data_IF_052246154643
#
_entry.id   IF_052246154643
#
_cell.length_a   1.000
_cell.length_b   1.000
_cell.length_c   1.000
_cell.angle_alpha   90.00
_cell.angle_beta   90.00
_cell.angle_gamma   90.00
#
_symmetry.space_group_name_H-M   'P 1'
#
loop_
_entity.id
_entity.type
_entity.pdbx_description
1 polymer ?
#
# COMPACT_ATOMS: atom_id res chain seq x y z
N UNK A 1 -7.73 16.82 -74.76
CA UNK A 1 -9.12 16.29 -74.72
C UNK A 1 -8.66 15.23 -73.73
N UNK A 2 -9.38 15.22 -72.63
CA UNK A 2 -9.87 14.86 -71.23
C UNK A 2 -10.27 13.00 -70.77
N UNK A 3 -9.97 13.08 -69.67
CA UNK A 3 -10.12 11.38 -69.16
C UNK A 3 -9.32 10.81 -68.08
N UNK A 4 -9.38 10.63 -67.13
CA UNK A 4 -10.27 10.75 -66.36
C UNK A 4 -9.67 10.54 -64.85
N UNK A 5 -10.90 10.73 -63.87
CA UNK A 5 -10.15 10.78 -62.10
C UNK A 5 -10.23 9.71 -61.31
N UNK A 6 -10.17 10.00 -59.94
CA UNK A 6 -10.51 9.40 -59.19
C UNK A 6 -9.59 8.84 -58.13
N UNK A 7 -8.75 8.70 -57.03
CA UNK A 7 -8.69 7.96 -55.97
C UNK A 7 -9.05 8.61 -54.68
N UNK A 8 -9.76 7.99 -53.87
CA UNK A 8 -9.87 8.19 -52.43
C UNK A 8 -9.71 6.64 -51.74
N UNK A 9 -9.33 6.57 -50.67
CA UNK A 9 -8.90 5.84 -49.98
C UNK A 9 -10.65 5.44 -48.85
N UNK A 10 -10.64 3.98 -49.41
CA UNK A 10 -11.45 3.10 -48.81
C UNK A 10 -11.41 3.14 -47.62
N UNK A 11 -12.44 3.47 -46.36
CA UNK A 11 -13.00 3.07 -45.12
C UNK A 11 -13.52 1.83 -45.21
N UNK A 12 -13.31 0.55 -43.78
CA UNK A 12 -13.72 -0.64 -43.79
C UNK A 12 -15.10 -0.80 -43.37
N UNK A 13 -16.12 -1.71 -44.32
CA UNK A 13 -17.38 -2.10 -43.88
C UNK A 13 -17.60 -3.02 -42.83
N UNK A 14 -18.09 -2.28 -42.06
CA UNK A 14 -19.21 -2.89 -40.92
C UNK A 14 -20.21 -3.66 -41.59
N UNK A 15 -20.78 -4.48 -42.20
CA UNK A 15 -21.93 -5.28 -42.62
C UNK A 15 -22.43 -5.67 -41.85
N UNK A 16 -23.69 -5.37 -40.94
CA UNK A 16 -24.70 -6.38 -40.71
C UNK A 16 -24.70 -7.50 -41.02
N UNK A 17 -24.67 -7.92 -40.67
CA UNK A 17 -25.49 -9.48 -40.26
C UNK A 17 -26.13 -9.56 -39.63
N UNK A 18 -27.64 -9.53 -39.54
CA UNK A 18 -28.42 -10.12 -38.62
C UNK A 18 -28.94 -11.44 -39.05
N UNK A 19 -28.67 -12.35 -38.47
CA UNK A 19 -29.12 -13.65 -38.88
C UNK A 19 -28.95 -15.19 -37.96
N UNK A 20 -28.76 -14.86 -36.71
CA UNK A 20 -29.12 -16.19 -35.35
C UNK A 20 -29.20 -15.32 -34.35
N UNK A 21 -30.36 -15.13 -33.62
CA UNK A 21 -30.77 -14.94 -33.01
C UNK A 21 -31.66 -15.61 -31.74
N UNK A 22 -31.66 -15.27 -30.65
CA UNK A 22 -33.02 -15.93 -29.49
C UNK A 22 -32.99 -17.19 -29.09
N UNK A 23 -31.78 -17.68 -28.26
CA UNK A 23 -32.33 -18.64 -26.78
C UNK A 23 -31.66 -18.44 -26.20
N UNK A 24 -30.37 -18.42 -26.52
CA UNK A 24 -28.85 -18.51 -25.25
C UNK A 24 -28.48 -17.49 -24.95
N UNK A 25 -28.71 -16.00 -25.33
CA UNK A 25 -28.41 -14.43 -24.79
C UNK A 25 -29.64 -14.66 -23.95
N UNK A 26 -30.26 -14.37 -23.79
CA UNK A 26 -31.63 -14.62 -22.68
C UNK A 26 -31.46 -15.16 -21.66
N UNK A 27 -30.97 -16.65 -21.51
CA UNK A 27 -30.26 -16.95 -20.79
C UNK A 27 -28.71 -16.55 -19.90
N UNK A 28 -28.12 -16.36 -20.92
CA UNK A 28 -26.91 -15.86 -20.42
C UNK A 28 -27.03 -14.21 -20.19
N UNK A 29 -27.28 -13.42 -20.47
CA UNK A 29 -27.46 -12.20 -20.01
C UNK A 29 -28.71 -12.00 -18.39
N UNK A 30 -29.06 -13.70 -18.50
CA UNK A 30 -29.86 -13.83 -16.90
C UNK A 30 -29.01 -14.37 -15.84
N UNK A 31 -27.69 -15.00 -16.20
CA UNK A 31 -26.72 -15.80 -15.48
C UNK A 31 -25.86 -14.20 -14.92
N UNK A 32 -25.74 -13.63 -15.98
CA UNK A 32 -24.43 -11.82 -15.76
C UNK A 32 -25.43 -11.16 -14.61
N UNK A 33 -26.67 -11.21 -14.69
CA UNK A 33 -27.44 -10.53 -13.58
C UNK A 33 -27.63 -11.13 -12.28
N UNK A 34 -27.52 -12.42 -12.42
CA UNK A 34 -27.91 -13.46 -11.19
C UNK A 34 -26.70 -13.31 -10.07
N UNK A 35 -25.46 -13.03 -10.70
CA UNK A 35 -24.17 -13.00 -10.27
C UNK A 35 -23.63 -11.93 -9.82
N UNK A 36 -24.32 -11.10 -9.87
CA UNK A 36 -24.38 -9.13 -10.02
C UNK A 36 -23.94 -8.92 -8.24
N UNK A 37 -23.18 -8.12 -7.96
CA UNK A 37 -23.39 -8.02 -6.52
C UNK A 37 -24.24 -7.01 -5.95
N UNK A 38 -25.18 -6.96 -6.53
CA UNK A 38 -25.94 -6.15 -6.06
C UNK A 38 -27.45 -7.94 -5.85
N UNK A 39 -27.27 -8.57 -6.89
CA UNK A 39 -27.76 -9.89 -6.58
C UNK A 39 -27.74 -10.48 -5.67
N UNK A 40 -26.42 -11.04 -4.91
CA UNK A 40 -25.31 -11.13 -4.04
C UNK A 40 -25.87 -10.83 -2.71
N UNK A 41 -25.71 -9.30 -2.52
CA UNK A 41 -25.94 -8.81 -1.47
C UNK A 41 -27.73 -8.70 -1.34
N UNK A 42 -28.81 -8.67 -1.59
CA UNK A 42 -30.00 -9.00 -1.39
C UNK A 42 -30.35 -10.44 -1.39
N UNK A 43 -29.67 -11.36 -2.28
CA UNK A 43 -29.95 -12.76 -1.36
C UNK A 43 -28.92 -12.69 0.08
N UNK A 44 -27.83 -12.04 0.33
CA UNK A 44 -26.99 -12.14 1.48
C UNK A 44 -28.06 -11.84 2.67
N UNK A 45 -28.58 -10.50 2.23
CA UNK A 45 -29.47 -9.83 3.27
C UNK A 45 -31.15 -10.48 3.65
N UNK A 46 -31.72 -11.42 2.55
CA UNK A 46 -32.51 -12.03 2.70
C UNK A 46 -32.33 -13.35 3.50
N UNK A 47 -30.74 -14.18 3.64
CA UNK A 47 -30.70 -14.85 4.37
C UNK A 47 -30.02 -14.60 5.98
N UNK A 48 -29.90 -13.23 6.37
CA UNK A 48 -29.41 -12.92 7.71
C UNK A 48 -30.77 -13.24 8.52
N UNK A 49 -30.31 -13.73 9.60
CA UNK A 49 -31.09 -13.75 11.02
C UNK A 49 -31.88 -12.51 11.28
N UNK A 50 -33.27 -12.45 11.57
CA UNK A 50 -33.86 -11.48 11.96
C UNK A 50 -33.33 -10.41 12.91
N UNK A 51 -32.22 -10.99 13.71
CA UNK A 51 -31.38 -9.95 15.20
C UNK A 51 -30.30 -9.52 14.47
N UNK A 52 -29.84 -9.30 13.21
CA UNK A 52 -29.06 -8.92 12.60
C UNK A 52 -29.62 -7.94 11.49
N UNK A 53 -30.46 -8.09 11.07
CA UNK A 53 -31.33 -7.67 10.44
C UNK A 53 -31.92 -5.71 10.98
N UNK A 54 -31.90 -5.84 11.72
CA UNK A 54 -32.69 -4.74 12.63
C UNK A 54 -31.15 -3.71 12.62
N UNK A 55 -29.95 -4.63 12.45
CA UNK A 55 -28.60 -3.08 12.28
C UNK A 55 -28.78 -2.51 11.28
N UNK A 56 -29.18 -2.85 9.94
CA UNK A 56 -28.71 -2.41 8.57
C UNK A 56 -29.80 -1.19 8.77
N UNK A 57 -28.90 -0.35 8.69
CA UNK A 57 -29.80 0.73 8.77
C UNK A 57 -30.06 1.01 7.04
N UNK A 58 -31.57 1.38 6.84
CA UNK A 58 -32.17 1.48 5.79
C UNK A 58 -31.90 2.62 4.74
N UNK A 59 -30.97 3.66 5.72
CA UNK A 59 -31.05 4.77 4.64
C UNK A 59 -29.41 5.15 4.35
N UNK A 60 -28.40 4.15 4.77
CA UNK A 60 -27.32 3.97 4.37
C UNK A 60 -26.18 2.92 4.17
N UNK A 61 -26.26 2.16 2.94
CA UNK A 61 -25.88 1.03 2.91
C UNK A 61 -24.54 1.19 2.99
N UNK A 62 -23.82 1.46 3.23
CA UNK A 62 -22.66 1.54 3.36
C UNK A 62 -21.71 1.40 4.46
N UNK A 63 -21.73 1.17 5.49
CA UNK A 63 -21.70 0.50 7.25
C UNK A 63 -22.63 -0.49 7.63
N UNK A 64 -22.49 -1.74 8.07
CA UNK A 64 -22.81 -3.06 8.59
C UNK A 64 -22.14 -2.42 10.38
N UNK A 65 -23.35 -1.41 11.11
CA UNK A 65 -23.06 -1.20 12.55
C UNK A 65 -23.34 -2.54 13.60
N UNK A 66 -22.62 -3.81 13.74
CA UNK A 66 -23.19 -4.58 14.64
C UNK A 66 -22.74 -4.40 15.75
N UNK A 67 -22.45 -3.20 16.06
CA UNK A 67 -22.10 -2.94 17.75
C UNK A 67 -23.58 -3.03 18.40
N UNK A 68 -24.85 -2.65 17.60
CA UNK A 68 -25.77 -2.55 18.45
C UNK A 68 -26.70 -4.33 18.25
N UNK A 69 -25.95 -5.12 17.80
CA UNK A 69 -26.49 -6.33 17.71
C UNK A 69 -26.44 -7.20 19.03
N UNK A 70 -26.95 -7.23 19.92
CA UNK A 70 -27.30 -7.75 21.24
C UNK A 70 -27.49 -9.42 21.08
N UNK A 71 -26.27 -10.33 21.27
CA UNK A 71 -26.37 -11.81 21.55
C UNK A 71 -25.29 -12.15 20.15
N UNK A 72 -24.79 -11.78 20.00
CA UNK A 72 -23.91 -12.25 18.79
C UNK A 72 -21.76 -12.20 19.40
N UNK A 73 -21.67 -13.35 19.38
CA UNK A 73 -20.32 -13.61 19.89
C UNK A 73 -19.19 -12.48 18.97
N UNK A 74 -18.18 -13.01 19.19
CA UNK A 74 -17.14 -11.28 18.48
C UNK A 74 -17.13 -12.38 17.58
N UNK A 75 -16.35 -13.52 17.48
CA UNK A 75 -16.11 -14.47 16.18
C UNK A 75 -17.32 -14.12 15.40
N UNK A 76 -18.47 -14.17 15.66
CA UNK A 76 -19.96 -14.03 14.38
C UNK A 76 -19.63 -12.83 14.06
N UNK A 77 -19.65 -11.52 14.37
CA UNK A 77 -19.56 -10.14 14.71
C UNK A 77 -18.54 -9.82 12.91
N UNK A 78 -17.01 -10.43 13.63
CA UNK A 78 -16.10 -10.97 12.39
C UNK A 78 -16.39 -11.76 11.47
N UNK A 79 -17.24 -12.63 11.30
CA UNK A 79 -17.85 -13.28 10.28
C UNK A 79 -18.57 -12.10 9.42
N UNK A 80 -19.70 -12.39 9.74
CA UNK A 80 -20.66 -11.41 8.75
C UNK A 80 -20.18 -9.49 8.75
N UNK A 81 -19.01 -9.08 9.16
CA UNK A 81 -18.26 -7.55 8.85
C UNK A 81 -17.54 -8.63 7.66
N UNK A 82 -17.01 -9.45 7.54
CA UNK A 82 -15.71 -9.78 6.48
C UNK A 82 -16.67 -10.51 5.30
N UNK A 83 -18.19 -10.73 5.76
CA UNK A 83 -19.13 -11.05 4.59
C UNK A 83 -19.73 -10.04 3.91
N UNK A 84 -19.67 -8.93 4.78
CA UNK A 84 -20.03 -7.83 3.87
C UNK A 84 -19.24 -6.24 3.37
N UNK A 85 -17.53 -6.50 3.76
CA UNK A 85 -16.49 -6.04 2.83
C UNK A 85 -16.38 -7.10 1.79
N UNK A 86 -16.32 -8.04 1.88
CA UNK A 86 -16.34 -8.85 0.46
C UNK A 86 -17.11 -8.52 -0.25
N UNK A 87 -18.95 -8.29 0.00
CA UNK A 87 -19.92 -7.97 -0.82
C UNK A 87 -20.03 -6.49 -1.26
N UNK A 88 -19.20 -5.39 -0.63
CA UNK A 88 -18.97 -3.99 -1.05
C UNK A 88 -17.90 -4.36 -2.28
N UNK A 89 -16.64 -4.96 -2.34
CA UNK A 89 -15.42 -4.96 -2.64
C UNK A 89 -16.28 -5.31 -3.94
N UNK A 90 -17.25 -6.56 -4.53
CA UNK A 90 -17.89 -7.02 -5.43
C UNK A 90 -18.44 -5.94 -5.94
N UNK A 91 -19.22 -4.62 -5.53
CA UNK A 91 -19.83 -3.58 -5.81
C UNK A 91 -19.06 -2.32 -6.41
N UNK A 92 -17.56 -2.64 -5.98
CA UNK A 92 -16.43 -1.71 -6.41
C UNK A 92 -16.26 -2.29 -7.63
N UNK A 93 -16.06 -3.31 -7.52
CA UNK A 93 -15.67 -3.77 -9.16
C UNK A 93 -16.50 -3.89 -9.92
N UNK A 94 -18.36 -3.68 -9.59
CA UNK A 94 -19.07 -3.47 -11.00
C UNK A 94 -18.92 -2.07 -11.12
N UNK A 95 -18.94 -1.22 -10.31
CA UNK A 95 -18.48 0.31 -10.58
C UNK A 95 -17.65 0.41 -11.41
N UNK A 96 -16.70 0.14 -11.17
CA UNK A 96 -15.41 0.18 -12.04
C UNK A 96 -15.41 -0.16 -13.28
N UNK A 97 -16.33 -1.47 -13.47
CA UNK A 97 -16.32 -2.16 -14.91
C UNK A 97 -17.32 -1.14 -15.73
N UNK A 98 -17.92 -0.52 -15.47
CA UNK A 98 -19.23 0.94 -15.76
C UNK A 98 -18.90 2.04 -16.15
N UNK A 99 -17.66 2.25 -15.65
CA UNK A 99 -17.12 3.46 -15.84
C UNK A 99 -15.64 3.78 -16.78
N UNK A 100 -16.09 3.90 -18.04
CA UNK A 100 -15.01 4.76 -19.18
C UNK A 100 -14.25 5.55 -18.90
N UNK A 101 -13.83 6.46 -17.76
CA UNK A 101 -13.60 7.52 -17.03
C UNK A 101 -12.43 7.05 -16.84
N UNK A 102 -11.08 7.49 -17.82
CA UNK A 102 -9.78 7.74 -16.70
C UNK A 102 -10.13 8.62 -15.78
N UNK A 103 -8.97 8.51 -14.95
CA UNK A 103 -9.74 8.86 -13.27
C UNK A 103 -8.58 10.18 -13.15
N UNK A 104 -9.58 11.34 -13.59
CA UNK A 104 -8.70 12.85 -13.00
C UNK A 104 -8.25 12.71 -11.86
N UNK A 105 -9.03 11.94 -10.80
CA UNK A 105 -8.58 11.65 -9.33
C UNK A 105 -7.04 10.97 -9.39
N UNK A 106 -6.38 10.53 -10.00
CA UNK A 106 -5.42 9.99 -9.92
C UNK A 106 -3.97 11.23 -10.14
N UNK A 107 -3.83 11.65 -11.02
CA UNK A 107 -3.32 13.02 -10.86
C UNK A 107 -3.51 13.86 -10.21
N UNK A 108 -4.56 14.59 -9.53
CA UNK A 108 -4.55 15.14 -8.10
C UNK A 108 -3.74 14.24 -6.81
N UNK A 109 -4.68 12.92 -6.75
CA UNK A 109 -3.99 12.08 -5.88
C UNK A 109 -2.24 12.22 -5.96
N UNK A 110 -1.61 12.07 -6.43
CA UNK A 110 -0.38 12.30 -6.87
C UNK A 110 0.91 13.63 -6.73
N UNK A 111 0.04 15.02 -7.67
CA UNK A 111 0.42 16.03 -7.11
C UNK A 111 0.35 16.38 -5.80
N UNK A 112 -0.38 16.24 -4.98
CA UNK A 112 -0.70 16.28 -3.62
C UNK A 112 0.09 15.13 -2.60
N UNK A 113 1.11 14.55 -3.26
CA UNK A 113 1.67 13.23 -2.70
C UNK A 113 3.48 14.11 -3.22
N UNK A 114 3.35 14.66 -4.37
CA UNK A 114 4.80 15.48 -4.76
C UNK A 114 4.54 16.91 -3.63
N UNK A 115 3.56 17.73 -3.43
CA UNK A 115 3.39 18.25 -2.44
C UNK A 115 4.25 17.78 -0.85
N UNK A 116 3.25 16.90 -0.57
CA UNK A 116 4.04 16.25 0.73
C UNK A 116 5.50 15.98 1.25
N UNK A 117 6.14 15.44 0.20
CA UNK A 117 6.89 15.36 0.20
C UNK A 117 8.21 15.98 -0.16
N UNK A 118 8.03 17.27 -0.96
CA UNK A 118 8.62 18.41 -0.68
C UNK A 118 8.66 19.60 0.37
N UNK A 119 7.11 19.56 0.55
CA UNK A 119 7.03 20.13 2.06
C UNK A 119 7.48 19.40 3.38
N UNK A 120 7.83 18.17 3.14
CA UNK A 120 8.21 17.72 4.13
C UNK A 120 9.78 17.72 4.06
N UNK A 121 10.45 17.35 3.54
CA UNK A 121 12.04 18.00 2.99
C UNK A 121 12.30 19.24 3.14
N UNK A 122 11.47 20.49 2.62
CA UNK A 122 11.89 21.71 2.87
C UNK A 122 12.06 22.13 4.52
N UNK A 123 11.47 21.40 5.18
CA UNK A 123 10.52 21.38 6.71
C UNK A 123 11.62 21.03 7.07
N UNK A 124 12.82 19.75 6.66
CA UNK A 124 13.45 19.05 7.39
C UNK A 124 14.86 19.66 6.85
N UNK A 125 15.19 21.00 6.27
CA UNK A 125 16.32 21.46 6.19
C UNK A 125 16.17 22.48 6.79
N UNK A 126 15.29 23.03 7.14
CA UNK A 126 14.85 24.48 7.72
C UNK A 126 14.96 23.73 9.34
N UNK A 127 14.73 22.90 9.57
CA UNK A 127 14.70 22.26 11.05
C UNK A 127 16.47 22.18 11.22
N UNK A 128 17.16 21.56 10.29
CA UNK A 128 18.67 21.46 10.18
C UNK A 128 19.09 22.90 10.84
N UNK A 129 18.94 23.55 9.55
CA UNK A 129 19.34 24.86 9.78
C UNK A 129 19.54 25.32 10.99
N UNK A 130 17.91 25.23 11.58
CA UNK A 130 17.90 25.96 12.83
C UNK A 130 18.59 25.20 14.04
N UNK A 131 18.66 23.83 14.28
CA UNK A 131 19.21 23.33 15.21
C UNK A 131 21.44 23.27 15.07
N UNK A 132 21.44 23.60 13.43
CA UNK A 132 22.91 24.07 13.08
C UNK A 132 23.30 25.51 13.74
N UNK A 133 22.45 26.37 13.51
CA UNK A 133 22.44 27.41 14.35
C UNK A 133 22.38 27.51 16.17
N UNK A 134 21.78 26.77 16.26
CA UNK A 134 21.56 26.97 17.93
C UNK A 134 22.67 25.60 18.18
N UNK A 135 23.43 24.87 17.95
CA UNK A 135 24.67 24.31 18.23
C UNK A 135 25.46 25.33 18.22
N UNK A 136 25.83 26.21 17.32
CA UNK A 136 27.00 27.11 17.09
C UNK A 136 26.52 27.81 18.43
N UNK A 137 25.38 28.60 18.93
CA UNK A 137 25.73 29.72 19.40
C UNK A 137 25.46 28.78 20.99
N UNK A 138 25.26 27.51 21.20
CA UNK A 138 24.78 27.33 22.63
C UNK A 138 26.02 26.56 22.88
N UNK A 139 27.08 26.19 22.09
CA UNK A 139 27.98 24.81 22.43
C UNK A 139 28.23 23.72 22.47
N UNK A 140 27.24 23.40 23.12
CA UNK A 140 26.17 21.99 23.75
C UNK A 140 26.06 21.14 22.40
N UNK A 141 27.14 19.74 23.27
CA UNK A 141 27.08 18.24 22.64
C UNK A 141 26.19 17.70 22.62
N UNK A 142 25.10 18.04 23.28
CA UNK A 142 24.05 17.09 23.24
C UNK A 142 22.90 17.66 21.73
N UNK A 143 23.02 18.75 22.14
CA UNK A 143 22.32 19.90 20.68
C UNK A 143 23.53 19.93 19.54
N UNK A 144 24.44 19.28 20.01
CA UNK A 144 25.08 18.96 18.45
C UNK A 144 24.97 17.35 18.20
N UNK A 145 24.36 16.59 19.26
CA UNK A 145 23.49 15.29 18.96
C UNK A 145 22.95 15.34 18.18
N UNK A 146 21.74 16.19 19.00
CA UNK A 146 20.31 15.92 17.75
C UNK A 146 20.14 16.65 16.81
N UNK A 147 21.57 17.52 16.25
CA UNK A 147 21.65 18.49 15.17
C UNK A 147 21.84 17.05 14.00
N UNK A 148 23.19 15.94 14.20
CA UNK A 148 23.34 15.26 13.84
C UNK A 148 21.61 14.22 13.31
N UNK A 149 21.17 14.06 14.14
CA UNK A 149 19.77 13.60 14.15
C UNK A 149 19.25 13.81 13.23
N UNK A 150 18.77 14.81 12.98
CA UNK A 150 18.46 15.84 11.76
C UNK A 150 18.59 15.65 10.75
N UNK A 151 20.32 15.46 10.57
CA UNK A 151 21.11 15.91 9.17
C UNK A 151 20.85 13.97 8.80
N UNK A 152 20.71 12.93 9.71
CA UNK A 152 20.54 12.06 8.91
C UNK A 152 18.81 11.96 8.71
N UNK A 153 18.11 12.59 9.19
CA UNK A 153 16.66 12.12 8.61
C UNK A 153 16.59 12.80 7.17
N UNK A 154 17.31 14.20 7.20
CA UNK A 154 17.43 15.23 5.69
C UNK A 154 17.85 13.94 5.00
N UNK A 155 19.19 13.05 5.28
CA UNK A 155 19.81 12.41 4.00
C UNK A 155 18.88 11.48 3.60
N UNK A 156 18.32 10.97 4.71
CA UNK A 156 17.00 9.93 4.77
C UNK A 156 15.95 10.00 3.74
N UNK A 157 15.61 10.93 4.45
CA UNK A 157 14.43 11.87 2.97
C UNK A 157 14.62 12.03 1.89
N UNK A 158 15.89 12.60 2.02
CA UNK A 158 16.73 12.51 0.63
C UNK A 158 16.71 11.33 -0.44
N UNK A 159 16.41 10.37 0.07
CA UNK A 159 17.04 8.75 -0.19
C UNK A 159 15.28 8.85 -0.70
N UNK A 160 14.34 9.09 0.06
CA UNK A 160 12.99 8.34 -0.49
C UNK A 160 12.85 9.96 -1.83
N UNK A 161 13.11 11.02 -1.39
CA UNK A 161 12.85 11.96 -2.64
C UNK A 161 13.35 11.79 -4.36
N UNK A 162 14.94 10.81 -3.89
CA UNK A 162 15.66 10.36 -4.88
C UNK A 162 14.64 9.22 -5.72
N UNK A 163 14.51 8.66 -4.95
CA UNK A 163 13.53 7.01 -5.05
C UNK A 163 12.70 7.80 -6.04
N UNK A 164 11.94 8.56 -5.55
CA UNK A 164 10.04 8.85 -6.02
C UNK A 164 10.74 9.64 -7.43
N UNK A 165 11.85 10.33 -7.87
CA UNK A 165 12.66 10.99 -8.91
C UNK A 165 13.13 9.74 -9.74
N UNK A 166 13.51 9.02 -9.42
CA UNK A 166 13.92 7.75 -9.90
C UNK A 166 12.80 7.29 -10.78
N UNK A 167 11.86 7.11 -10.09
CA UNK A 167 10.80 5.97 -10.28
C UNK A 167 9.82 7.57 -11.72
N UNK A 168 9.86 8.22 -11.85
CA UNK A 168 9.24 9.16 -12.48
C UNK A 168 10.14 9.38 -13.91
N UNK A 169 11.48 9.39 -13.96
CA UNK A 169 12.35 9.20 -15.06
C UNK A 169 12.50 7.39 -15.61
N UNK A 170 11.73 7.36 -16.79
CA UNK A 170 11.35 5.90 -16.94
C UNK A 170 11.95 5.76 -18.37
N UNK A 171 12.51 4.95 -18.55
CA UNK A 171 13.65 4.50 -20.03
C UNK A 171 13.02 3.30 -20.11
N UNK A 172 12.06 3.21 -21.13
CA UNK A 172 10.87 2.13 -21.73
C UNK A 172 11.67 1.02 -22.09
N UNK A 173 13.01 0.99 -22.88
CA UNK A 173 14.04 0.49 -23.07
C UNK A 173 14.74 -0.44 -22.39
N UNK A 174 14.74 -0.11 -21.04
CA UNK A 174 16.15 -0.54 -19.95
C UNK A 174 14.61 -0.82 -19.03
N UNK A 175 13.64 -0.33 -18.41
CA UNK A 175 12.62 -1.22 -18.08
C UNK A 175 11.29 -0.79 -18.64
N UNK A 176 10.87 -1.69 -19.47
CA UNK A 176 9.74 -1.85 -20.03
C UNK A 176 8.46 -2.21 -19.10
N UNK A 177 8.57 -2.43 -18.50
CA UNK A 177 7.59 -2.46 -17.05
C UNK A 177 7.35 -1.25 -16.30
N UNK A 178 8.17 -0.29 -16.60
CA UNK A 178 8.41 1.06 -15.48
C UNK A 178 9.21 0.89 -14.23
N UNK A 179 9.19 1.41 -13.12
CA UNK A 179 10.17 1.52 -12.10
C UNK A 179 9.49 1.38 -10.83
N UNK A 180 8.21 1.42 -10.80
CA UNK A 180 7.92 1.13 -9.46
C UNK A 180 8.19 0.32 -8.47
N UNK A 181 9.10 -0.77 -8.66
CA UNK A 181 9.39 -1.43 -7.43
C UNK A 181 10.57 -0.83 -7.34
N UNK A 182 11.53 0.56 -7.36
CA UNK A 182 12.20 0.89 -6.85
C UNK A 182 11.66 1.61 -5.37
N UNK A 183 10.48 1.60 -5.52
CA UNK A 183 9.59 2.11 -4.19
C UNK A 183 10.21 1.50 -2.89
N UNK A 184 9.76 0.46 -3.18
CA UNK A 184 9.94 -0.43 -1.47
C UNK A 184 11.50 -0.72 -1.25
N UNK A 185 12.72 -0.97 -2.39
CA UNK A 185 13.89 -1.11 -2.52
C UNK A 185 14.17 0.53 -1.37
N UNK A 186 13.76 1.79 -1.87
CA UNK A 186 14.36 3.47 -1.35
C UNK A 186 13.34 2.66 0.15
N UNK A 187 12.63 2.53 0.11
CA UNK A 187 11.44 2.34 1.42
C UNK A 187 12.25 1.37 2.73
N UNK A 188 13.17 0.07 2.21
CA UNK A 188 14.36 -0.47 2.56
C UNK A 188 15.42 -0.07 2.87
N UNK A 189 16.03 1.03 2.35
CA UNK A 189 17.53 1.82 2.45
C UNK A 189 16.84 2.58 3.55
N UNK A 190 15.81 3.24 3.14
CA UNK A 190 15.62 4.47 4.29
C UNK A 190 15.43 3.58 6.14
N UNK A 191 14.94 2.54 5.83
CA UNK A 191 13.93 1.74 7.39
C UNK A 191 15.57 1.60 7.64
N UNK A 192 16.65 0.64 6.79
CA UNK A 192 18.09 0.28 7.65
C UNK A 192 18.83 1.72 8.01
N UNK A 193 18.49 2.45 7.52
CA UNK A 193 19.32 3.34 8.38
C UNK A 193 18.77 3.85 9.65
N UNK A 194 17.36 4.28 9.18
CA UNK A 194 16.73 4.23 10.50
C UNK A 194 17.17 3.61 11.69
N UNK A 195 17.34 2.14 11.26
CA UNK A 195 17.23 0.92 12.57
C UNK A 195 18.73 1.02 12.96
N UNK A 196 19.90 1.16 12.20
CA UNK A 196 21.02 1.75 12.41
C UNK A 196 21.52 2.80 13.48
N UNK A 197 20.67 3.87 13.28
CA UNK A 197 20.65 5.03 14.07
C UNK A 197 20.22 4.55 15.68
N UNK A 198 18.76 3.75 15.48
CA UNK A 198 18.18 3.29 16.39
C UNK A 198 19.65 1.84 17.24
N UNK A 199 20.30 1.74 16.65
CA UNK A 199 21.42 0.77 17.35
C UNK A 199 22.37 1.68 17.25
N UNK A 200 22.81 2.73 16.99
CA UNK A 200 24.32 3.68 18.01
C UNK A 200 23.24 3.80 18.90
N UNK A 201 21.94 4.41 18.92
CA UNK A 201 21.40 5.03 20.08
C UNK A 201 21.64 4.00 21.18
N UNK A 202 21.34 2.68 21.19
CA UNK A 202 21.40 1.93 22.22
C UNK A 202 22.82 1.34 22.84
N UNK A 203 23.42 1.60 21.90
CA UNK A 203 25.52 1.28 22.28
C UNK A 203 25.54 2.46 23.33
N UNK A 204 25.07 3.72 22.98
CA UNK A 204 25.62 4.82 23.34
C UNK A 204 24.74 5.05 24.95
N UNK A 205 23.60 5.01 24.96
CA UNK A 205 23.06 4.79 26.16
C UNK A 205 23.19 3.54 26.89
N UNK A 206 23.59 2.27 26.53
CA UNK A 206 24.40 1.71 27.47
C UNK A 206 25.56 1.66 27.68
N UNK A 207 26.84 2.56 27.13
CA UNK A 207 27.70 2.54 27.48
C UNK A 207 27.89 3.49 28.68
N UNK A 208 26.96 4.60 28.61
CA UNK A 208 26.65 5.56 29.63
C UNK A 208 25.87 4.77 30.96
N UNK A 209 25.19 3.96 30.94
CA UNK A 209 24.62 3.34 32.22
C UNK A 209 25.69 2.59 32.43
N UNK A 210 26.84 1.76 31.69
CA UNK A 210 27.77 0.86 32.21
C UNK A 210 29.00 1.31 33.22
N UNK A 211 29.24 2.84 32.60
CA UNK A 211 30.40 4.27 32.89
C UNK A 211 29.80 4.72 34.15
N UNK A 212 28.75 4.36 34.47
CA UNK A 212 28.18 5.30 35.69
C UNK A 212 28.78 6.76 35.70
N UNK A 213 29.06 7.55 34.07
CA UNK A 213 28.93 8.55 34.22
C UNK A 213 27.52 9.50 34.41
N UNK A 214 27.35 10.16 35.61
CA UNK A 214 26.43 11.51 35.49
C UNK A 214 27.11 11.97 34.69
N UNK A 215 25.79 11.81 33.27
CA UNK A 215 26.00 13.52 31.97
C UNK A 215 26.27 14.71 33.06
N UNK A 216 27.41 15.48 32.60
CA UNK A 216 27.51 16.66 32.96
C UNK A 216 26.55 17.68 33.21
N UNK A 217 26.00 18.28 34.19
CA UNK A 217 24.75 19.08 34.39
C UNK A 217 24.88 20.33 33.81
N UNK A 218 23.97 20.19 32.41
CA UNK A 218 23.60 21.21 31.37
C UNK A 218 23.93 22.39 31.99
N UNK A 219 24.29 23.60 32.21
CA UNK A 219 23.96 25.33 32.32
C UNK A 219 22.55 25.00 32.12
N UNK A 220 22.01 26.16 32.58
CA UNK A 220 20.68 26.88 32.70
C UNK A 220 20.27 27.11 31.35
N UNK A 221 21.24 28.06 30.67
CA UNK A 221 21.13 28.39 29.17
C UNK A 221 21.19 27.15 28.18
N UNK A 222 22.12 26.51 28.83
CA UNK A 222 21.55 24.95 27.53
C UNK A 222 20.50 23.93 27.79
N UNK A 223 20.07 24.40 28.91
CA UNK A 223 18.86 23.88 28.88
C UNK A 223 17.45 24.35 28.40
N UNK A 224 17.44 25.52 28.47
CA UNK A 224 16.41 26.33 27.73
C UNK A 224 16.56 26.32 26.14
N UNK A 225 17.89 26.54 25.39
CA UNK A 225 18.09 26.27 24.23
C UNK A 225 17.79 24.42 24.26
N UNK A 226 17.76 23.63 24.50
CA UNK A 226 17.64 22.03 24.67
C UNK A 226 16.22 22.21 24.53
N UNK A 227 15.37 22.56 25.36
CA UNK A 227 13.57 22.70 25.62
C UNK A 227 13.02 23.18 24.63
N UNK A 228 13.83 24.55 24.07
CA UNK A 228 13.30 25.51 22.97
C UNK A 228 13.24 24.99 21.24
N UNK A 229 14.38 23.90 21.31
CA UNK A 229 14.48 23.10 19.91
C UNK A 229 13.73 22.20 20.20
N UNK A 230 13.98 21.25 21.01
CA UNK A 230 13.17 20.00 21.05
C UNK A 230 11.31 19.89 20.99
N UNK A 231 10.89 20.64 21.77
CA UNK A 231 9.88 21.54 21.57
C UNK A 231 9.47 22.59 20.49
N UNK A 232 10.08 22.84 19.59
CA UNK A 232 9.61 23.42 18.32
C UNK A 232 10.21 22.25 17.00
N UNK A 233 10.81 21.48 17.14
CA UNK A 233 10.76 20.36 16.31
C UNK A 233 9.52 19.39 16.60
N UNK A 234 9.75 19.09 17.52
CA UNK A 234 8.56 18.68 17.97
C UNK A 234 7.06 18.73 17.03
N UNK A 235 6.81 20.12 17.54
CA UNK A 235 5.25 20.67 16.74
C UNK A 235 5.36 20.71 15.65
N UNK A 236 7.00 21.02 14.79
CA UNK A 236 6.85 20.65 13.59
C UNK A 236 6.72 19.69 12.90
N UNK A 237 7.37 18.45 13.46
CA UNK A 237 7.55 16.78 13.07
C UNK A 237 5.96 16.44 13.27
N UNK A 238 5.16 16.87 14.41
CA UNK A 238 3.78 16.55 14.16
C UNK A 238 2.79 17.22 13.36
N UNK A 239 3.11 18.45 13.15
CA UNK A 239 2.13 19.16 12.27
C UNK A 239 2.62 18.70 10.79
N UNK A 240 3.70 17.72 10.55
CA UNK A 240 4.08 17.39 9.12
C UNK A 240 3.68 16.07 8.91
N UNK A 241 3.51 15.46 10.24
CA UNK A 241 2.79 13.70 10.76
C UNK A 241 1.21 13.88 10.06
N UNK A 242 0.20 15.10 10.85
CA UNK A 242 -0.74 15.59 10.31
C UNK A 242 -0.74 15.43 8.90
N UNK A 243 -0.28 16.00 8.25
CA UNK A 243 -0.15 16.83 7.14
C UNK A 243 -0.05 15.11 6.01
N UNK A 244 1.19 14.76 6.21
CA UNK A 244 1.00 13.17 5.85
C UNK A 244 0.32 12.10 5.84
N UNK A 245 0.00 11.79 7.40
CA UNK A 245 -0.56 10.63 7.48
C UNK A 245 -2.02 10.32 6.86
N UNK A 246 -2.94 11.30 6.05
CA UNK A 246 -3.92 11.11 4.83
C UNK A 246 -3.80 10.81 4.04
N UNK A 247 -2.22 10.64 3.56
CA UNK A 247 -1.83 9.93 2.47
C UNK A 247 -1.74 8.53 2.05
N UNK A 248 -2.23 7.61 0.73
CA UNK A 248 -2.78 6.48 0.27
C UNK A 248 -0.88 5.73 0.29
N UNK A 249 0.06 6.69 -0.33
CA UNK A 249 1.01 6.17 -1.11
C UNK A 249 2.14 5.86 0.22
N UNK A 250 3.04 4.72 -0.27
CA UNK A 250 3.28 4.43 1.25
C UNK A 250 4.89 5.14 0.94
N UNK A 251 5.58 5.59 0.20
CA UNK A 251 6.33 6.46 0.51
C UNK A 251 5.75 7.90 1.36
N UNK A 252 5.23 8.40 0.97
CA UNK A 252 4.12 9.37 2.06
C UNK A 252 3.95 8.93 3.24
N UNK A 253 3.73 7.54 3.38
CA UNK A 253 3.45 6.63 4.80
C UNK A 253 4.75 6.69 5.20
N UNK A 254 5.82 5.97 4.85
CA UNK A 254 7.09 6.06 5.42
C UNK A 254 7.61 7.36 5.94
N UNK A 255 7.45 8.22 4.99
CA UNK A 255 7.52 9.92 5.88
C UNK A 255 6.42 10.28 7.21
N UNK A 256 5.44 9.62 6.92
CA UNK A 256 4.27 10.02 8.25
C UNK A 256 4.79 9.49 9.11
N UNK A 257 5.35 8.06 8.94
CA UNK A 257 6.17 7.44 10.50
C UNK A 257 6.97 7.49 10.96
N UNK A 258 7.89 8.09 9.93
CA UNK A 258 9.05 8.84 10.29
C UNK A 258 9.16 10.07 11.21
N UNK A 259 8.24 10.64 10.76
CA UNK A 259 7.81 12.33 11.84
C UNK A 259 6.91 11.66 12.96
N UNK A 260 6.30 10.91 12.70
CA UNK A 260 5.38 9.95 14.01
C UNK A 260 6.46 9.22 15.39
N UNK A 261 7.57 8.58 14.46
CA UNK A 261 8.72 8.13 15.63
C UNK A 261 9.41 9.48 16.01
N UNK A 262 9.91 10.23 15.99
CA UNK A 262 10.28 11.68 15.75
C UNK A 262 9.84 12.45 16.87
N UNK A 263 8.51 12.07 16.68
CA UNK A 263 7.89 12.95 17.83
C UNK A 263 7.70 12.41 19.37
N UNK A 264 7.47 10.28 19.25
CA UNK A 264 7.63 10.01 20.24
C UNK A 264 9.50 10.21 20.90
N UNK A 265 9.79 9.96 20.21
CA UNK A 265 11.24 10.21 20.34
C UNK A 265 11.82 11.08 20.94
N UNK A 266 11.48 12.08 20.40
CA UNK A 266 11.63 13.53 21.27
C UNK A 266 10.87 13.89 22.39
N UNK A 267 9.65 13.35 22.77
CA UNK A 267 8.77 13.61 24.03
C UNK A 267 9.34 12.62 24.87
N UNK A 268 9.43 11.46 24.61
CA UNK A 268 9.65 10.45 25.44
C UNK A 268 11.30 10.69 25.94
N UNK A 269 12.09 10.92 25.35
CA UNK A 269 13.22 11.45 25.51
C UNK A 269 13.50 12.76 26.18
N UNK A 270 13.16 13.44 25.87
CA UNK A 270 12.76 15.07 26.56
C UNK A 270 12.01 14.53 28.00
N UNK A 271 10.97 13.38 28.43
CA UNK A 271 10.36 13.05 29.43
C UNK A 271 11.67 12.05 30.43
N UNK A 272 12.37 11.52 29.53
CA UNK A 272 13.42 10.32 30.21
C UNK A 272 14.54 11.66 30.81
N UNK A 273 14.99 12.43 30.18
CA UNK A 273 16.14 13.45 30.58
C UNK A 273 15.21 14.74 31.50
N UNK A 274 14.21 14.84 31.65
CA UNK A 274 14.00 15.72 32.71
C UNK A 274 13.67 14.66 33.83
N UNK A 275 13.22 13.10 34.16
CA UNK A 275 13.39 12.84 34.87
C UNK A 275 14.36 12.19 35.63
N UNK A 276 15.52 11.80 34.57
CA UNK A 276 16.64 11.96 34.89
C UNK A 276 17.27 12.96 35.91
N UNK A 277 17.20 14.14 35.48
CA UNK A 277 18.20 15.31 36.52
C UNK A 277 17.30 15.08 37.68
N UNK A 278 16.10 15.06 37.73
CA UNK A 278 14.82 15.45 38.98
C UNK A 278 15.26 14.62 40.18
N UNK A 279 15.12 13.23 39.44
CA UNK A 279 15.15 11.70 40.19
C UNK A 279 16.29 11.23 40.25
N UNK A 280 16.37 10.49 39.30
CA UNK A 280 17.57 9.48 39.15
C UNK A 280 18.99 9.45 37.64
N UNK A 281 19.55 9.51 37.77
CA UNK A 281 20.64 9.97 36.60
C UNK A 281 20.37 8.44 35.66
N UNK A 282 20.10 7.43 36.06
CA UNK A 282 19.96 6.10 35.35
C UNK A 282 19.07 6.21 34.78
N UNK A 283 17.56 7.02 34.50
CA UNK A 283 16.38 6.77 34.41
C UNK A 283 16.20 7.39 32.60
N UNK A 284 17.65 7.96 32.34
CA UNK A 284 18.02 8.73 31.04
C UNK A 284 18.32 7.94 30.33
N UNK A 285 19.46 7.27 30.31
CA UNK A 285 20.09 5.94 29.51
C UNK A 285 18.86 5.08 29.79
N UNK A 286 18.01 4.65 30.54
CA UNK A 286 16.99 3.48 30.56
C UNK A 286 15.94 4.20 29.58
N UNK A 287 15.71 5.57 29.65
CA UNK A 287 14.45 5.86 28.46
C UNK A 287 15.16 5.28 27.04
N UNK A 288 16.40 6.09 27.20
CA UNK A 288 17.13 5.89 25.84
C UNK A 288 16.68 4.33 25.46
N UNK A 289 17.54 3.85 25.92
CA UNK A 289 17.20 2.09 25.94
C UNK A 289 16.08 1.75 25.45
N UNK A 290 14.86 1.98 26.04
CA UNK A 290 13.78 1.49 25.53
C UNK A 290 13.52 2.66 24.15
N UNK A 291 13.64 3.06 23.68
CA UNK A 291 12.92 4.16 22.56
C UNK A 291 14.05 3.56 21.94
N UNK A 292 15.45 3.04 21.87
CA UNK A 292 16.46 2.66 20.62
C UNK A 292 15.72 1.21 20.69
N UNK A 293 15.36 0.56 21.46
CA UNK A 293 14.38 -1.10 20.95
C UNK A 293 13.20 -0.75 20.20
N UNK A 294 12.87 0.29 20.41
CA UNK A 294 11.28 0.56 20.11
C UNK A 294 11.61 0.79 18.46
N UNK A 295 12.27 1.93 17.93
CA UNK A 295 12.55 2.11 17.14
C UNK A 295 13.46 1.23 16.38
N UNK A 296 14.61 0.24 16.46
CA UNK A 296 14.87 -0.93 15.86
C UNK A 296 13.74 -2.22 15.50
N UNK A 297 12.88 -2.05 16.34
CA UNK A 297 11.94 -3.28 16.01
C UNK A 297 11.18 -2.49 14.66
N UNK A 298 10.68 -1.59 15.12
CA UNK A 298 9.24 -0.47 13.86
C UNK A 298 10.39 -0.85 12.31
N UNK A 299 11.64 -0.22 12.43
CA UNK A 299 12.16 0.24 11.24
C UNK A 299 12.75 -1.02 10.55
N UNK A 300 12.73 -2.07 11.69
CA UNK A 300 13.27 -3.80 11.10
C UNK A 300 12.18 -4.37 10.67
N UNK A 301 10.76 -4.62 11.33
CA UNK A 301 9.65 -4.58 10.56
C UNK A 301 8.94 -4.15 9.24
N UNK A 302 9.48 -2.90 9.23
CA UNK A 302 9.07 -2.30 7.72
C UNK A 302 10.18 -2.66 6.84
N UNK A 303 11.42 -2.92 7.21
CA UNK A 303 12.21 -3.65 6.21
C UNK A 303 12.18 -5.32 5.77
N UNK A 304 11.27 -6.19 6.51
CA UNK A 304 10.91 -6.85 6.43
C UNK A 304 9.44 -7.15 5.32
N UNK A 305 8.30 -6.07 6.06
CA UNK A 305 6.99 -5.99 5.43
C UNK A 305 7.80 -5.76 3.98
N UNK A 306 8.46 -4.77 3.61
CA UNK A 306 8.89 -4.39 1.88
C UNK A 306 9.73 -5.15 1.26
N UNK A 307 10.54 -6.19 2.07
CA UNK A 307 11.57 -7.41 1.18
C UNK A 307 10.31 -8.39 1.04
N UNK A 308 9.58 -8.67 1.86
CA UNK A 308 8.30 -9.58 1.46
C UNK A 308 8.20 -9.27 0.27
N UNK A 309 7.25 -7.84 0.34
CA UNK A 309 6.72 -7.73 -0.94
C UNK A 309 7.41 -7.76 -2.10
N UNK A 310 8.67 -7.70 -2.39
CA UNK A 310 9.06 -7.69 -3.59
C UNK A 310 9.59 -9.33 -3.45
N UNK A 311 9.44 -10.06 -2.46
CA UNK A 311 9.93 -11.02 -2.94
C UNK A 311 8.68 -12.28 -4.00
N UNK A 312 7.50 -11.79 -3.38
CA UNK A 312 6.52 -12.55 -4.34
C UNK A 312 5.22 -12.86 -3.16
N UNK A 313 4.76 -12.25 -2.12
CA UNK A 313 3.60 -12.70 -1.06
C UNK A 313 2.61 -12.78 -1.88
N UNK A 314 1.88 -14.02 -1.45
CA UNK A 314 0.78 -14.09 -2.17
C UNK A 314 -0.28 -12.86 -1.60
N UNK A 315 -1.43 -12.74 -2.44
CA UNK A 315 -1.98 -11.47 -2.02
C UNK A 315 -3.62 -12.37 -1.13
N UNK A 316 -4.05 -11.30 -0.42
CA UNK A 316 -4.96 -11.71 0.55
C UNK A 316 -6.08 -12.45 0.12
N UNK A 317 -6.51 -13.06 1.07
CA UNK A 317 -7.77 -13.79 0.78
C UNK A 317 -9.27 -13.28 -0.13
N UNK A 318 -9.15 -11.77 0.15
CA UNK A 318 -10.04 -10.58 -0.18
C UNK A 318 -10.00 -10.44 -2.12
N UNK A 319 -9.05 -10.09 -2.30
CA UNK A 319 -8.06 -9.75 -3.28
C UNK A 319 -8.47 -11.11 -4.40
N UNK A 320 -8.03 -12.26 -3.74
CA UNK A 320 -8.11 -13.22 -4.51
C UNK A 320 -9.91 -13.47 -4.90
N UNK A 321 -10.33 -13.50 -3.71
CA UNK A 321 -12.00 -13.31 -4.05
C UNK A 321 -12.85 -12.00 -5.13
N UNK A 322 -12.10 -10.90 -4.86
CA UNK A 322 -12.27 -9.78 -6.04
C UNK A 322 -11.58 -10.08 -7.20
N UNK A 323 -10.85 -10.77 -7.59
CA UNK A 323 -10.20 -11.43 -8.65
C UNK A 323 -11.33 -12.39 -9.37
N UNK A 324 -11.28 -13.71 -8.29
CA UNK A 324 -12.58 -14.80 -8.65
C UNK A 324 -13.81 -14.24 -9.35
N UNK A 325 -14.64 -13.23 -8.57
CA UNK A 325 -15.50 -12.93 -9.15
C UNK A 325 -15.53 -12.13 -10.05
N UNK A 326 -14.53 -11.37 -10.37
CA UNK A 326 -14.42 -10.59 -11.53
C UNK A 326 -14.32 -11.44 -12.95
N UNK A 327 -13.53 -13.05 -12.90
CA UNK A 327 -13.38 -13.78 -13.48
C UNK A 327 -14.81 -14.77 -13.68
N UNK A 328 -15.47 -14.95 -12.91
CA UNK A 328 -16.50 -15.82 -13.03
C UNK A 328 -17.52 -15.12 -13.93
N UNK A 329 -17.88 -13.27 -13.53
CA UNK A 329 -18.81 -12.88 -14.12
C UNK A 329 -18.55 -12.79 -15.64
N UNK A 330 -17.32 -13.18 -16.14
CA UNK A 330 -17.28 -13.09 -17.94
C UNK A 330 -17.88 -14.29 -18.65
N UNK A 331 -19.20 -13.85 -19.64
CA UNK A 331 -20.18 -15.28 -19.79
C UNK A 331 -19.59 -15.82 -20.42
N UNK A 332 -18.28 -15.78 -20.81
CA UNK A 332 -17.93 -17.03 -21.62
C UNK A 332 -16.55 -17.68 -21.23
N UNK A 333 -16.55 -17.76 -20.27
CA UNK A 333 -15.62 -18.79 -19.41
C UNK A 333 -16.46 -19.93 -18.66
N UNK A 334 -15.97 -20.91 -19.25
CA UNK A 334 -16.51 -22.20 -19.03
C UNK A 334 -16.57 -22.67 -17.19
N UNK A 335 -15.28 -22.62 -16.83
CA UNK A 335 -14.64 -22.66 -15.49
C UNK A 335 -13.22 -21.87 -15.49
N UNK A 336 -13.15 -21.64 -14.06
CA UNK A 336 -11.69 -21.42 -13.76
C UNK A 336 -10.68 -21.83 -13.21
N UNK A 337 -9.87 -22.42 -13.51
CA UNK A 337 -8.85 -23.20 -12.76
C UNK A 337 -8.14 -23.12 -11.52
N UNK A 338 -7.51 -21.62 -11.92
CA UNK A 338 -6.45 -21.15 -10.99
C UNK A 338 -6.55 -19.80 -10.78
N UNK A 339 -6.77 -18.97 -9.86
CA UNK A 339 -5.83 -17.78 -9.67
C UNK A 339 -5.21 -17.25 -8.57
N UNK A 340 -3.50 -17.06 -9.19
CA UNK A 340 -2.97 -16.34 -7.96
C UNK A 340 -2.69 -14.99 -8.54
N UNK A 341 -2.36 -14.21 -7.52
CA UNK A 341 -2.20 -13.47 -7.28
C UNK A 341 -0.98 -12.79 -6.26
N UNK A 342 0.26 -12.51 -6.68
CA UNK A 342 1.37 -12.52 -5.70
C UNK A 342 1.63 -10.44 -5.98
N UNK A 343 2.64 -10.12 -4.85
CA UNK A 343 3.19 -9.14 -4.51
C UNK A 343 4.24 -8.59 -5.83
N UNK A 344 4.80 -8.04 -6.36
CA UNK A 344 6.10 -7.82 -6.89
C UNK A 344 6.70 -6.74 -7.03
N UNK A 345 6.54 -5.59 -5.91
CA UNK A 345 6.75 -4.77 -5.55
C UNK A 345 6.05 -4.18 -4.91
N UNK A 346 4.81 -2.93 -5.47
CA UNK A 346 3.62 -2.52 -4.64
C UNK A 346 2.49 -2.74 -4.99
N UNK A 347 2.07 -3.48 -6.29
CA UNK A 347 1.01 -3.59 -6.64
C UNK A 347 0.98 -5.60 -7.05
N UNK A 348 -0.06 -6.07 -7.32
CA UNK A 348 -0.03 -7.43 -7.83
C UNK A 348 0.40 -7.81 -9.14
N UNK A 349 1.54 -9.04 -9.38
CA UNK A 349 0.87 -9.54 -10.30
C UNK A 349 -0.06 -10.56 -10.69
N UNK A 350 -1.58 -10.51 -11.30
CA UNK A 350 -2.73 -11.60 -11.00
C UNK A 350 -2.07 -12.52 -12.65
N UNK A 351 -2.00 -13.83 -12.34
CA UNK A 351 -2.49 -15.12 -13.15
C UNK A 351 -3.86 -15.67 -12.79
N UNK A 352 -4.48 -15.79 -14.13
CA UNK A 352 -5.96 -16.51 -14.18
C UNK A 352 -5.28 -17.23 -15.18
N UNK A 353 -6.12 -18.63 -14.75
CA UNK A 353 -6.06 -19.95 -15.93
C UNK A 353 -7.49 -20.18 -15.82
N UNK A 354 -8.22 -20.21 -17.12
CA UNK A 354 -9.75 -20.10 -17.68
C UNK A 354 -9.56 -21.23 -18.35
N UNK A 355 -10.73 -21.93 -18.72
CA UNK A 355 -11.19 -23.30 -19.42
C UNK A 355 -12.54 -22.52 -20.61
N UNK A 356 -11.52 -22.27 -22.12
CA UNK A 356 -12.99 -22.41 -23.05
C UNK A 356 -13.14 -23.41 -23.93
N UNK A 357 -14.12 -23.57 -24.27
CA UNK A 357 -14.51 -24.27 -25.39
C UNK A 357 -13.71 -25.20 -26.38
N UNK A 358 -13.33 -26.19 -26.39
CA UNK A 358 -12.14 -26.78 -27.51
C UNK A 358 -12.46 -25.95 -28.85
N UNK A 359 -13.90 -25.81 -28.95
CA UNK A 359 -14.86 -25.76 -30.73
C UNK A 359 -14.37 -23.97 -30.92
N UNK A 360 -13.69 -23.42 -30.07
CA UNK A 360 -13.80 -22.13 -29.83
C UNK A 360 -12.56 -21.33 -30.89
N UNK A 361 -12.87 -20.73 -32.28
CA UNK A 361 -11.91 -20.13 -32.74
C UNK A 361 -11.11 -19.35 -31.99
N UNK A 362 -9.08 -19.50 -32.12
CA UNK A 362 -8.53 -18.98 -31.13
C UNK A 362 -8.20 -17.62 -31.08
N UNK A 363 -9.28 -16.80 -32.46
CA UNK A 363 -9.79 -15.52 -32.28
C UNK A 363 -10.45 -15.26 -31.43
N UNK A 364 -11.61 -15.56 -30.85
CA UNK A 364 -12.64 -15.49 -30.56
C UNK A 364 -11.44 -15.98 -28.99
N UNK A 365 -11.40 -17.05 -28.93
CA UNK A 365 -10.66 -17.36 -27.20
C UNK A 365 -9.78 -16.01 -26.98
N UNK A 366 -8.55 -15.43 -27.82
CA UNK A 366 -7.63 -14.16 -27.46
C UNK A 366 -8.28 -13.37 -26.93
N UNK A 367 -9.84 -13.14 -27.84
CA UNK A 367 -10.69 -11.76 -27.72
C UNK A 367 -11.19 -11.73 -25.80
N UNK A 368 -11.53 -12.95 -26.10
CA UNK A 368 -11.96 -13.20 -24.48
C UNK A 368 -11.01 -12.84 -23.02
N UNK A 369 -9.84 -13.67 -23.74
CA UNK A 369 -8.39 -13.47 -22.76
C UNK A 369 -8.16 -11.68 -22.50
N UNK A 370 -7.95 -11.13 -23.55
CA UNK A 370 -7.40 -9.60 -23.90
C UNK A 370 -8.96 -9.04 -22.93
N UNK A 371 -9.64 -9.19 -23.20
CA UNK A 371 -11.16 -8.52 -22.56
C UNK A 371 -11.26 -9.12 -20.83
N UNK A 372 -10.44 -10.38 -20.15
CA UNK A 372 -10.51 -10.26 -19.15
C UNK A 372 -9.25 -9.58 -18.64
N UNK A 373 -7.63 -9.76 -19.15
CA UNK A 373 -6.76 -9.14 -18.70
C UNK A 373 -7.03 -7.18 -18.35
N UNK A 374 -7.67 -6.84 -19.61
CA UNK A 374 -8.06 -5.48 -19.75
C UNK A 374 -9.12 -5.16 -18.44
N UNK A 375 -9.94 -6.00 -18.01
CA UNK A 375 -10.56 -5.79 -16.89
C UNK A 375 -9.81 -5.86 -15.31
N UNK A 376 -9.45 -7.11 -15.49
CA UNK A 376 -8.08 -7.03 -14.30
C UNK A 376 -7.06 -6.09 -14.25
N UNK A 377 -6.53 -5.61 -15.15
CA UNK A 377 -5.49 -4.61 -14.85
C UNK A 377 -5.87 -3.37 -14.72
N UNK A 378 -7.72 -2.86 -14.65
CA UNK A 378 -8.59 -1.89 -13.97
C UNK A 378 -8.66 -2.00 -12.81
N UNK A 379 -8.04 -3.29 -12.04
CA UNK A 379 -8.18 -2.72 -10.63
C UNK A 379 -6.92 -2.22 -10.19
N UNK A 380 -6.73 -1.05 -9.51
CA UNK A 380 -5.93 -0.37 -9.36
C UNK A 380 -4.76 -1.00 -8.32
N UNK A 381 -5.10 -2.05 -8.00
CA UNK A 381 -4.05 -2.84 -7.00
C UNK A 381 -3.40 -3.85 -7.76
N UNK A 382 -3.58 -3.97 -9.20
CA UNK A 382 -3.29 -4.82 -10.25
C UNK A 382 -2.14 -3.60 -11.43
N UNK A 383 -0.77 -4.41 -11.09
CA UNK A 383 0.36 -3.31 -12.12
C UNK A 383 -0.34 -4.49 -13.54
N UNK A 384 -0.38 -5.51 -13.67
CA UNK A 384 -0.35 -6.53 -14.73
C UNK A 384 -1.14 -7.93 -14.54
N UNK A 385 -1.88 -8.29 -15.82
CA UNK A 385 -2.73 -9.78 -15.50
C UNK A 385 -1.63 -10.17 -16.85
N UNK A 386 -1.93 -11.70 -16.39
CA UNK A 386 -1.86 -12.76 -17.21
C UNK A 386 -3.20 -13.62 -17.11
N UNK A 387 -3.31 -14.02 -18.45
CA UNK A 387 -4.51 -14.89 -18.83
C UNK A 387 -4.24 -16.20 -19.44
N UNK A 388 -3.85 -16.93 -18.73
CA UNK A 388 -3.68 -18.71 -19.97
C UNK A 388 -4.97 -19.05 -20.35
N UNK A 389 -5.53 -19.65 -21.08
CA UNK A 389 -6.20 -19.81 -21.95
C UNK A 389 -6.21 -21.40 -22.16
N UNK A 390 -7.28 -22.29 -21.17
CA UNK A 390 -6.94 -23.97 -21.93
C UNK A 390 -8.22 -24.17 -22.09
N UNK A 391 -7.97 -25.64 -22.71
CA UNK A 391 -8.79 -26.24 -22.81
C UNK A 391 -9.28 -27.15 -22.26
N UNK A 392 -8.25 -27.82 -21.08
CA UNK A 392 -8.81 -28.96 -20.26
C UNK A 392 -8.10 -28.53 -18.75
N UNK A 393 -8.13 -29.21 -17.64
CA UNK A 393 -7.96 -28.87 -16.49
C UNK A 393 -6.88 -30.21 -15.66
N UNK A 394 -6.86 -30.85 -16.41
CA UNK A 394 -5.97 -32.13 -16.01
C UNK A 394 -4.19 -31.81 -16.28
N UNK A 395 -3.69 -30.87 -16.29
CA UNK A 395 -2.26 -30.15 -16.72
C UNK A 395 -1.52 -30.87 -15.64
N UNK A 396 -0.51 -31.14 -15.87
CA UNK A 396 1.32 -31.23 -14.95
C UNK A 396 1.17 -30.01 -14.19
N UNK A 397 1.93 -29.65 -13.30
CA UNK A 397 2.18 -28.01 -12.77
C UNK A 397 3.14 -27.43 -13.43
N UNK A 398 3.26 -26.60 -13.67
CA UNK A 398 3.26 -25.30 -14.73
C UNK A 398 4.77 -24.84 -14.47
N UNK A 399 5.21 -24.56 -12.99
CA UNK A 399 6.70 -24.52 -12.20
C UNK A 399 7.16 -25.59 -11.68
N UNK A 400 7.91 -26.44 -12.99
CA UNK A 400 9.24 -27.13 -12.58
C UNK A 400 10.57 -26.63 -11.12
N UNK A 401 10.05 -25.40 -11.16
CA UNK A 401 11.23 -25.10 -9.90
C UNK A 401 10.38 -25.31 -8.34
N UNK A 402 9.01 -25.39 -8.18
CA UNK A 402 8.31 -25.12 -7.20
C UNK A 402 8.79 -26.84 -6.62
N UNK A 403 8.92 -27.97 -7.35
CA UNK A 403 9.07 -29.28 -6.89
C UNK A 403 10.59 -29.47 -6.58
N UNK A 404 11.89 -28.59 -6.85
CA UNK A 404 13.08 -28.30 -6.58
C UNK A 404 13.52 -27.82 -5.36
N UNK A 405 12.58 -26.84 -4.98
CA UNK A 405 12.56 -26.49 -3.53
C UNK A 405 11.88 -27.48 -2.54
N UNK A 406 12.67 -27.55 -1.16
CA UNK A 406 12.22 -28.27 -0.28
C UNK A 406 11.17 -28.12 0.66
N UNK A 407 10.12 -29.22 -0.11
CA UNK A 407 8.71 -29.02 0.31
C UNK A 407 8.76 -29.33 1.48
N UNK A 408 8.09 -28.66 2.73
CA UNK A 408 7.57 -28.68 3.93
C UNK A 408 5.92 -28.53 3.94
N UNK A 409 5.92 -28.87 2.61
CA UNK A 409 4.16 -29.09 3.11
C UNK A 409 3.51 -29.92 4.09
N UNK A 410 2.31 -29.07 5.00
CA UNK A 410 1.36 -29.63 6.07
C UNK A 410 0.75 -30.98 5.12
#
# INVERSE_FOLDING_TARGET
>A
MDGDSGSEPKSPLLSKSDGWRFSESRRRGRLSRRNSANSLRNEFVSRLPEKIRSGIEVESPSHLDLSKSKGLSEGEKEYYERQWATLKSFEEVDSLMTSDYIDDEDLDEQAQQEKAMTVSNYANVVLLAFKIYATIKSGSIAIAASTLDSLLDLMAGGILWFTHLSMKNINIYQYPIGKLRVQPVGIIIFAAIMATLGFQILVDAVEELVKDKASDKMTSDQLIWLYTIMLSATAVKLALWLYCRTSRNEIVRAYANDHYFDVITNVVGLVAAVLGDKFYWWIDPAGAIFLAVYTITNWSRTVLENAVSLVGQSAAPEVLQKLTYLVIRHPQVKRIDTVRAYTFGVLYFVEVDIELPEDLPLKEAHAIGETLQIKIERLPEVERAFVHLDYECDHKPEHSILSRLPNSQP
#
